data_IF_795897319981
#
_entry.id   IF_795897319981
#
_cell.length_a   1.000
_cell.length_b   1.000
_cell.length_c   1.000
_cell.angle_alpha   90.00
_cell.angle_beta   90.00
_cell.angle_gamma   90.00
#
_symmetry.space_group_name_H-M   'P 1'
#
loop_
_entity.id
_entity.type
_entity.pdbx_description
1 polymer ?
#
# COMPACT_ATOMS: atom_id res chain seq x y z
N UNK A 1 -2.29 -6.30 -20.39
CA UNK A 1 -2.24 -6.85 -19.07
C UNK A 1 -3.58 -8.29 -18.46
N UNK A 2 -2.65 -8.72 -17.87
CA UNK A 2 -3.54 -10.48 -17.37
C UNK A 2 -5.08 -9.92 -16.29
N UNK A 3 -5.30 -10.38 -16.41
CA UNK A 3 -6.27 -10.30 -15.28
C UNK A 3 -6.06 -9.71 -13.89
N UNK A 4 -5.03 -10.84 -13.53
CA UNK A 4 -4.48 -10.33 -12.10
C UNK A 4 -4.02 -9.18 -12.21
N UNK A 5 -3.10 -8.65 -12.83
CA UNK A 5 -2.03 -7.18 -13.19
C UNK A 5 -3.43 -6.20 -12.71
N UNK A 6 -4.88 -6.24 -13.70
CA UNK A 6 -6.10 -5.90 -13.75
C UNK A 6 -7.00 -6.00 -11.85
N UNK A 7 -6.55 -6.98 -11.54
CA UNK A 7 -7.14 -6.92 -10.01
C UNK A 7 -6.22 -6.14 -9.37
N UNK A 8 -4.60 -6.29 -9.78
CA UNK A 8 -3.83 -5.79 -8.79
C UNK A 8 -3.88 -3.75 -8.71
N UNK A 9 -4.13 -3.63 -9.78
CA UNK A 9 -4.91 -2.29 -10.50
C UNK A 9 -5.96 -1.86 -9.53
N UNK A 10 -6.62 -2.43 -9.24
CA UNK A 10 -7.87 -1.62 -9.01
C UNK A 10 -7.70 -1.82 -7.17
N UNK A 11 -6.83 -2.89 -6.67
CA UNK A 11 -6.92 -2.65 -5.13
C UNK A 11 -6.03 -1.81 -5.08
N UNK A 12 -4.66 -1.77 -5.57
CA UNK A 12 -3.94 -0.59 -5.55
C UNK A 12 -4.51 1.05 -5.41
N UNK A 13 -5.31 1.25 -6.53
CA UNK A 13 -6.47 2.02 -6.85
C UNK A 13 -7.33 2.89 -5.47
N UNK A 14 -8.12 1.61 -5.10
CA UNK A 14 -8.85 1.74 -3.30
C UNK A 14 -8.07 1.64 -2.39
N UNK A 15 -7.10 1.47 -2.24
CA UNK A 15 -5.75 1.64 -1.22
C UNK A 15 -5.14 3.38 -1.13
N UNK A 16 -5.43 3.86 -2.30
CA UNK A 16 -4.84 5.25 -2.39
C UNK A 16 -5.67 5.95 -2.13
N UNK A 17 -7.16 5.54 -2.41
CA UNK A 17 -8.55 6.37 -2.06
C UNK A 17 -8.69 5.98 -0.40
N UNK A 18 -8.59 4.59 0.19
CA UNK A 18 -8.41 4.66 1.56
C UNK A 18 -7.22 5.48 2.12
N UNK A 19 -6.21 5.28 1.71
CA UNK A 19 -4.77 6.64 2.18
C UNK A 19 -5.97 8.06 2.24
N UNK A 20 -6.12 8.61 0.90
CA UNK A 20 -6.74 9.94 1.34
C UNK A 20 -7.80 10.05 2.61
N UNK A 21 -8.29 9.25 2.88
CA UNK A 21 -9.16 9.48 4.21
C UNK A 21 -8.39 9.50 5.49
N UNK A 22 -7.34 9.11 5.49
CA UNK A 22 -6.17 9.23 6.70
C UNK A 22 -5.30 10.27 6.77
N UNK A 23 -5.25 10.69 5.43
CA UNK A 23 -4.35 12.20 4.78
C UNK A 23 -5.31 13.55 4.77
N UNK A 24 -5.92 13.61 4.56
CA UNK A 24 -6.90 14.58 4.38
C UNK A 24 -7.34 15.32 5.91
N UNK A 25 -7.55 14.05 6.93
CA UNK A 25 -8.12 14.73 8.32
C UNK A 25 -6.87 14.74 8.65
N UNK A 26 -5.77 13.79 8.97
CA UNK A 26 -4.37 14.16 9.36
C UNK A 26 -3.71 15.66 9.19
N UNK A 27 -4.02 16.45 8.14
CA UNK A 27 -3.38 17.10 7.33
C UNK A 27 -3.94 18.50 8.06
N UNK A 28 -5.31 18.69 7.66
CA UNK A 28 -6.19 19.70 8.04
C UNK A 28 -6.90 19.60 9.28
N UNK A 29 -7.37 18.55 10.06
CA UNK A 29 -8.24 18.07 11.10
C UNK A 29 -7.48 16.78 12.07
N UNK A 30 -5.93 17.39 12.18
CA UNK A 30 -5.45 16.46 12.84
C UNK A 30 -5.85 15.65 14.68
N UNK A 31 -6.37 16.75 15.46
CA UNK A 31 -7.61 16.61 16.67
C UNK A 31 -8.62 15.59 16.27
N UNK A 32 -9.24 15.81 15.67
CA UNK A 32 -10.01 15.14 14.95
C UNK A 32 -9.93 13.52 14.20
N UNK A 33 -8.93 13.43 13.49
CA UNK A 33 -8.31 12.19 13.40
C UNK A 33 -7.99 11.45 14.39
N UNK A 34 -7.17 12.09 15.29
CA UNK A 34 -6.62 11.42 16.93
C UNK A 34 -7.82 10.88 17.59
N UNK A 35 -8.60 11.71 17.56
CA UNK A 35 -9.65 11.24 18.60
C UNK A 35 -10.74 10.37 18.42
N UNK A 36 -11.21 10.04 16.42
CA UNK A 36 -11.49 9.03 15.88
C UNK A 36 -10.32 7.84 16.04
N UNK A 37 -9.64 7.75 15.57
CA UNK A 37 -8.86 6.63 16.08
C UNK A 37 -8.20 6.42 18.04
N UNK A 38 -9.03 7.24 18.82
CA UNK A 38 -8.95 7.03 19.82
C UNK A 38 -7.46 7.28 20.61
N UNK A 39 -6.63 7.91 19.75
CA UNK A 39 -5.08 7.88 20.01
C UNK A 39 -4.55 9.43 21.01
N UNK A 40 -3.51 9.86 21.91
CA UNK A 40 -2.89 10.56 22.37
C UNK A 40 -2.46 11.70 21.50
N UNK A 41 -2.71 12.99 21.69
CA UNK A 41 -2.23 13.96 20.72
C UNK A 41 -0.99 14.36 21.25
N UNK A 42 0.03 14.31 20.40
CA UNK A 42 1.34 14.46 20.01
C UNK A 42 1.55 16.10 20.72
N UNK A 43 2.57 16.05 21.13
CA UNK A 43 3.04 17.79 21.53
C UNK A 43 4.49 17.48 20.61
N UNK A 44 4.87 18.60 19.82
CA UNK A 44 3.94 19.34 18.97
C UNK A 44 3.02 18.77 18.09
N UNK A 45 1.35 19.10 17.98
CA UNK A 45 0.70 18.41 16.82
C UNK A 45 1.13 18.59 15.66
N UNK A 46 2.27 19.23 15.19
CA UNK A 46 3.06 19.25 13.22
C UNK A 46 3.12 17.38 12.85
N UNK A 47 3.63 16.82 14.28
CA UNK A 47 4.17 15.46 13.48
C UNK A 47 3.05 14.60 12.79
N UNK A 48 1.34 15.04 13.57
CA UNK A 48 0.61 14.47 12.86
C UNK A 48 0.47 14.75 11.11
N UNK A 49 0.40 15.99 10.98
CA UNK A 49 0.17 16.71 10.13
C UNK A 49 1.53 16.02 8.81
N UNK A 50 2.92 15.94 9.03
CA UNK A 50 3.75 15.71 8.81
C UNK A 50 3.39 14.53 8.13
N UNK A 51 2.96 13.25 9.22
CA UNK A 51 2.88 12.20 8.95
C UNK A 51 1.87 11.84 7.52
N UNK A 52 0.59 12.59 8.47
CA UNK A 52 -0.77 12.65 6.59
C UNK A 52 0.10 13.25 5.48
N UNK A 53 1.29 14.03 4.94
CA UNK A 53 1.70 14.47 3.93
C UNK A 53 2.41 13.23 3.78
N UNK A 54 3.76 12.66 4.38
CA UNK A 54 4.22 11.65 3.96
C UNK A 54 3.67 10.43 3.78
N UNK A 55 2.16 10.42 3.53
CA UNK A 55 1.51 8.97 3.57
C UNK A 55 0.94 9.60 2.34
N UNK A 56 0.77 11.03 2.10
CA UNK A 56 0.39 11.91 0.54
C UNK A 56 1.18 11.35 -0.40
N UNK A 57 2.63 11.42 -0.17
CA UNK A 57 3.48 11.11 -1.30
C UNK A 57 4.16 9.84 -1.76
N UNK A 58 3.62 8.95 -0.29
CA UNK A 58 4.30 7.74 -0.71
C UNK A 58 2.56 7.08 -1.43
N UNK A 59 1.36 7.57 -1.21
CA UNK A 59 -0.01 6.89 -2.03
C UNK A 59 -0.03 7.30 -3.83
N UNK A 60 1.59 8.52 -4.05
CA UNK A 60 1.44 9.26 -5.35
C UNK A 60 2.21 8.51 -5.91
N UNK A 61 3.33 7.67 -4.95
CA UNK A 61 4.34 6.96 -5.44
C UNK A 61 3.76 5.52 -5.83
N UNK A 62 2.44 5.06 -5.43
CA UNK A 62 1.81 4.13 -5.77
C UNK A 62 1.07 4.16 -7.27
N UNK A 63 0.88 5.31 -7.76
CA UNK A 63 0.29 5.60 -8.93
C UNK A 63 0.70 5.20 -10.23
N UNK A 64 1.90 4.75 -10.53
CA UNK A 64 2.59 4.46 -11.61
C UNK A 64 2.15 2.96 -11.86
N UNK A 65 2.61 2.44 -10.51
CA UNK A 65 2.29 0.93 -10.28
C UNK A 65 0.49 0.40 -10.45
N UNK A 66 0.01 1.46 -10.03
CA UNK A 66 -1.60 1.53 -10.61
C UNK A 66 -1.98 1.45 -11.73
N UNK A 67 -1.16 2.52 -12.36
CA UNK A 67 -1.77 2.49 -13.71
C UNK A 67 -1.25 1.75 -14.93
N UNK A 68 0.05 1.04 -14.29
CA UNK A 68 0.37 -0.53 -15.74
C UNK A 68 1.35 -1.02 -14.49
N UNK A 69 1.00 -1.79 -13.97
CA UNK A 69 1.59 -2.86 -12.93
C UNK A 69 2.71 -3.77 -13.48
N UNK A 70 2.95 -3.73 -14.67
CA UNK A 70 3.33 -4.53 -15.85
C UNK A 70 4.54 -3.37 -16.49
N UNK A 71 4.46 -2.72 -16.81
CA UNK A 71 5.29 -2.00 -17.30
C UNK A 71 6.35 -1.00 -16.18
N UNK A 72 5.77 -0.80 -15.08
CA UNK A 72 6.48 0.07 -13.65
C UNK A 72 6.78 -1.21 -12.74
N UNK A 73 6.43 -2.43 -12.69
CA UNK A 73 7.25 -3.52 -12.19
C UNK A 73 7.98 -3.28 -10.25
N UNK A 74 8.87 -1.91 -10.37
CA UNK A 74 9.49 -1.50 -9.74
C UNK A 74 8.48 -0.78 -8.66
N UNK A 75 7.49 0.12 -8.81
CA UNK A 75 6.69 0.70 -8.50
C UNK A 75 5.83 -0.07 -7.99
N UNK A 76 5.26 -0.94 -8.56
CA UNK A 76 4.05 -2.00 -8.15
C UNK A 76 4.81 -2.87 -7.20
N UNK A 77 5.98 -3.32 -6.87
CA UNK A 77 6.76 -4.14 -5.55
C UNK A 77 6.68 -3.14 -4.57
N UNK A 78 7.55 -1.68 -4.75
CA UNK A 78 7.85 -0.66 -3.71
C UNK A 78 6.36 -0.50 -2.83
N UNK A 79 5.65 -0.66 -3.82
CA UNK A 79 3.63 -0.47 -3.03
C UNK A 79 3.84 -1.53 -2.25
N UNK A 80 4.35 -2.36 -1.95
CA UNK A 80 4.03 -3.88 -1.23
C UNK A 80 5.22 -4.04 -0.70
N UNK A 81 6.42 -3.93 -0.69
CA UNK A 81 7.53 -3.77 -0.12
C UNK A 81 8.42 -3.52 -0.85
N UNK A 82 8.82 -2.14 0.19
CA UNK A 82 8.60 -2.08 1.61
C UNK A 82 7.70 -1.16 1.98
N UNK A 83 6.54 -0.21 1.56
CA UNK A 83 5.81 0.73 1.72
C UNK A 83 4.70 -0.48 2.78
N UNK A 84 4.20 -1.23 2.05
CA UNK A 84 2.95 -1.69 3.12
C UNK A 84 3.58 -2.63 4.32
N UNK A 85 4.66 -3.12 3.53
CA UNK A 85 4.71 -4.58 4.70
C UNK A 85 5.68 -3.53 5.98
N UNK A 86 6.33 -3.07 5.77
CA UNK A 86 6.98 -2.07 6.78
C UNK A 86 6.12 -1.12 7.35
N UNK A 87 5.17 -0.15 7.21
CA UNK A 87 3.94 0.48 7.68
C UNK A 87 3.13 -1.14 8.59
N UNK A 88 2.59 -1.92 7.85
CA UNK A 88 1.74 -2.78 9.28
C UNK A 88 2.69 -3.40 10.23
N UNK A 89 3.85 -3.62 9.81
CA UNK A 89 4.86 -4.40 10.63
C UNK A 89 5.77 -3.62 12.04
N UNK A 90 5.86 -2.89 11.50
CA UNK A 90 5.81 -1.35 12.56
C UNK A 90 5.37 -0.75 13.90
N UNK A 91 3.93 -0.46 12.85
CA UNK A 91 2.88 -0.37 13.78
C UNK A 91 2.17 -0.97 14.65
N UNK A 92 2.54 -2.40 14.38
CA UNK A 92 1.47 -4.16 14.79
C UNK A 92 2.94 -3.82 16.24
N UNK A 93 4.38 -3.88 15.70
CA UNK A 93 5.28 -3.64 17.08
C UNK A 93 5.43 -2.50 17.96
N UNK A 94 4.75 -1.22 17.06
CA UNK A 94 4.80 -0.14 18.20
C UNK A 94 3.53 -0.01 19.25
N UNK A 95 2.55 -1.24 18.80
CA UNK A 95 1.46 -1.40 19.75
C UNK A 95 2.21 -2.45 20.81
N UNK A 96 2.78 -3.35 20.15
CA UNK A 96 2.45 -4.23 21.10
C UNK A 96 3.82 -4.00 22.17
N UNK A 97 5.05 -3.35 21.41
CA UNK A 97 6.31 -3.63 22.50
C UNK A 97 6.65 -2.24 22.67
N UNK A 98 6.07 -1.33 22.12
CA UNK A 98 6.45 0.06 22.39
C UNK A 98 5.62 1.07 23.11
N UNK A 99 4.51 0.16 23.37
CA UNK A 99 3.22 0.55 24.14
C UNK A 99 2.69 2.27 23.52
N UNK A 100 2.38 1.70 22.16
CA UNK A 100 1.47 2.91 21.75
C UNK A 100 0.00 3.01 21.51
N UNK A 101 -0.51 3.38 21.53
CA UNK A 101 -2.01 3.58 21.23
C UNK A 101 -2.59 2.69 20.44
N UNK A 102 -3.64 1.53 20.62
CA UNK A 102 -4.09 0.84 19.93
C UNK A 102 -4.53 1.31 18.58
N UNK A 103 -5.06 2.89 18.44
CA UNK A 103 -5.07 3.55 17.33
C UNK A 103 -4.85 3.25 16.18
N UNK A 104 -2.96 2.99 16.14
CA UNK A 104 -2.39 2.79 15.61
C UNK A 104 -2.64 1.59 14.87
N UNK A 105 -3.24 0.39 15.62
CA UNK A 105 -3.42 -0.99 15.16
C UNK A 105 -4.24 -1.16 13.66
N UNK A 106 -5.27 0.13 13.68
CA UNK A 106 -6.36 0.38 12.84
C UNK A 106 -5.71 0.51 11.47
N UNK A 107 -4.69 1.31 11.40
CA UNK A 107 -3.69 1.90 10.01
C UNK A 107 -2.79 0.61 9.87
N UNK A 108 -2.15 -0.26 10.81
CA UNK A 108 -1.92 -1.39 10.28
C UNK A 108 -2.36 -2.29 9.78
N UNK A 109 -3.65 -2.92 9.98
CA UNK A 109 -4.37 -3.52 9.55
C UNK A 109 -4.74 -3.57 8.28
N UNK A 110 -5.47 -2.12 7.99
CA UNK A 110 -5.64 -1.47 6.91
C UNK A 110 -4.04 -2.05 5.60
N UNK A 111 -3.06 -0.94 6.27
CA UNK A 111 -1.44 -1.82 5.23
C UNK A 111 -1.53 -3.30 5.43
N UNK A 112 -1.81 -3.65 6.31
CA UNK A 112 -1.76 -5.46 5.82
C UNK A 112 -2.67 -5.89 4.96
N UNK A 113 -4.16 -5.35 5.12
CA UNK A 113 -4.92 -5.98 4.07
C UNK A 113 -4.36 -5.82 2.41
N UNK A 114 -4.03 -4.57 2.28
CA UNK A 114 -4.07 -4.06 1.23
C UNK A 114 -2.35 -4.55 0.72
N UNK A 115 -1.46 -4.85 1.55
CA UNK A 115 -0.16 -5.14 1.34
C UNK A 115 -0.33 -7.07 1.14
N UNK A 116 -1.17 -7.11 1.33
CA UNK A 116 -1.48 -9.03 1.42
C UNK A 116 -2.25 -9.50 -0.22
N UNK A 117 -3.12 -8.75 0.04
CA UNK A 117 -3.60 -8.51 -1.67
C UNK A 117 -3.17 -8.40 -2.47
N UNK A 118 -2.47 -7.10 -3.04
CA UNK A 118 -1.79 -6.63 -3.51
C UNK A 118 -0.32 -7.87 -3.64
N UNK A 119 -0.24 -8.23 -2.74
CA UNK A 119 1.01 -8.94 -3.01
C UNK A 119 0.68 -10.02 -3.53
N UNK A 120 -0.55 -10.87 -3.52
CA UNK A 120 -0.81 -12.30 -3.96
C UNK A 120 -1.48 -12.06 -5.27
N UNK A 121 -1.87 -10.58 -5.80
CA UNK A 121 -2.46 -10.76 -6.65
C UNK A 121 -1.08 -10.43 -7.68
N UNK A 122 -0.23 -9.31 -7.62
CA UNK A 122 0.80 -9.29 -8.21
C UNK A 122 2.04 -10.34 -8.57
N UNK A 123 2.35 -11.02 -7.48
CA UNK A 123 2.22 -12.78 -7.84
C UNK A 123 1.98 -13.32 -8.75
N UNK A 124 0.72 -13.60 -8.81
CA UNK A 124 -0.30 -14.11 -9.79
C UNK A 124 -0.21 -13.72 -11.28
N UNK A 125 0.15 -12.34 -11.48
CA UNK A 125 0.06 -11.63 -12.35
C UNK A 125 1.47 -11.66 -12.83
N UNK A 126 2.44 -12.08 -12.28
CA UNK A 126 4.04 -12.14 -12.41
C UNK A 126 3.97 -13.67 -13.14
N UNK A 127 3.69 -14.66 -12.62
CA UNK A 127 3.36 -15.93 -12.67
C UNK A 127 2.74 -16.27 -14.31
N UNK A 128 1.53 -15.73 -14.40
CA UNK A 128 0.82 -15.51 -15.69
C UNK A 128 1.62 -15.54 -16.82
N UNK A 129 2.28 -13.98 -16.60
CA UNK A 129 2.47 -13.78 -17.87
C UNK A 129 4.52 -14.39 -18.12
N UNK A 130 4.89 -15.01 -17.27
CA UNK A 130 6.28 -15.86 -17.23
C UNK A 130 5.52 -17.22 -18.45
N UNK A 131 4.05 -17.66 -17.58
CA UNK A 131 3.50 -18.88 -18.51
C UNK A 131 3.42 -18.66 -19.42
N UNK A 132 2.75 -17.46 -19.72
CA UNK A 132 2.56 -17.02 -21.41
C UNK A 132 3.68 -17.01 -22.15
N UNK A 133 4.40 -16.58 -21.75
CA UNK A 133 6.30 -16.51 -21.94
C UNK A 133 6.86 -17.61 -22.81
N UNK A 134 6.97 -18.57 -21.73
CA UNK A 134 7.28 -20.14 -21.92
C UNK A 134 6.49 -20.46 -22.96
N UNK A 135 5.01 -20.66 -23.51
CA UNK A 135 4.01 -20.69 -24.04
C UNK A 135 4.34 -20.42 -25.20
N UNK A 136 5.12 -19.16 -25.58
CA UNK A 136 4.71 -18.61 -26.74
C UNK A 136 6.90 -19.23 -27.99
N UNK A 137 7.17 -19.61 -26.81
CA UNK A 137 8.75 -19.63 -27.27
C UNK A 137 9.28 -20.82 -28.28
N UNK A 138 8.39 -21.95 -27.76
CA UNK A 138 8.55 -23.12 -28.88
C UNK A 138 7.87 -22.85 -30.19
N UNK A 139 6.87 -21.99 -30.39
CA UNK A 139 5.77 -21.97 -31.39
C UNK A 139 7.32 -20.51 -32.57
N UNK A 140 7.77 -20.30 -32.27
CA UNK A 140 9.01 -19.60 -32.90
C UNK A 140 10.64 -20.13 -33.62
N UNK A 141 10.67 -21.96 -32.60
CA UNK A 141 11.51 -22.56 -33.36
C UNK A 141 11.17 -23.37 -34.08
N UNK A 142 10.63 -23.46 -34.78
CA UNK A 142 9.56 -23.91 -35.85
C UNK A 142 9.23 -22.96 -36.81
N UNK A 143 9.05 -22.13 -37.19
CA UNK A 143 8.95 -21.06 -37.97
C UNK A 143 10.04 -20.55 -38.90
#
# INVERSE_FOLDING_TARGET
MNTYAKWFSRVTWLGIIVNMLFVIPSCFFPEFMLWFLKMHQPDPIIWVRAAGMLLFIISAFYIPGALDPNRYRATAWISIFPSRAFGSTFFICAVLFFGQDKGFLSIAFVDLFFGVVEAIFLTLATRSENAEAIAKEPAKQFS
#
